data_IF_294437501171
#
_entry.id   IF_294437501171
#
_cell.length_a   1.000
_cell.length_b   1.000
_cell.length_c   1.000
_cell.angle_alpha   90.00
_cell.angle_beta   90.00
_cell.angle_gamma   90.00
#
_symmetry.space_group_name_H-M   'P 1'
#
loop_
_entity.id
_entity.type
_entity.pdbx_description
1 polymer ?
#
# COMPACT_ATOMS: atom_id res chain seq x y z
N UNK A 1 -3.76 0.14 -9.65
CA UNK A 1 -2.59 -0.25 -10.45
C UNK A 1 -1.84 1.02 -9.89
N UNK A 2 -1.87 1.96 -9.95
CA UNK A 2 -0.61 3.25 -9.49
C UNK A 2 -0.57 3.15 -8.02
N UNK A 3 -1.27 2.76 -7.17
CA UNK A 3 -0.62 2.81 -5.92
C UNK A 3 -0.13 2.00 -5.28
N UNK A 4 0.03 0.79 -6.35
CA UNK A 4 1.25 -0.31 -5.52
C UNK A 4 2.43 -0.15 -6.49
N UNK A 5 3.11 0.02 -7.25
CA UNK A 5 3.62 0.27 -8.30
C UNK A 5 4.51 1.90 -7.38
N UNK A 6 3.97 2.85 -7.13
CA UNK A 6 4.44 3.69 -5.91
C UNK A 6 5.04 3.09 -4.99
N UNK A 7 3.93 2.03 -3.77
CA UNK A 7 4.38 1.42 -2.87
C UNK A 7 5.91 0.55 -2.97
N UNK A 8 6.04 -0.14 -4.44
CA UNK A 8 7.63 -0.32 -4.27
C UNK A 8 8.07 0.35 -4.70
N UNK A 9 8.28 1.35 -5.20
CA UNK A 9 9.42 2.89 -5.10
C UNK A 9 9.37 3.44 -3.98
N UNK A 10 8.64 3.45 -3.07
CA UNK A 10 8.85 4.05 -1.73
C UNK A 10 9.79 2.70 -1.01
N UNK A 11 9.17 1.80 -0.98
CA UNK A 11 10.00 0.11 -0.19
C UNK A 11 11.13 -0.42 -0.83
N UNK A 12 11.59 -0.54 -2.10
CA UNK A 12 12.61 -0.79 -3.07
C UNK A 12 12.15 -2.48 -3.15
N UNK A 13 11.48 -3.44 -2.53
CA UNK A 13 11.01 -4.77 -2.49
C UNK A 13 9.42 -5.14 -2.31
N UNK A 14 9.50 -5.60 -3.34
CA UNK A 14 8.05 -6.65 -3.03
C UNK A 14 7.72 -7.07 -3.80
N UNK A 15 7.43 -8.63 -3.67
CA UNK A 15 7.01 -9.58 -3.92
C UNK A 15 5.51 -9.09 -4.67
N UNK A 16 5.76 -10.26 -5.81
CA UNK A 16 4.60 -10.29 -7.06
C UNK A 16 3.20 -10.61 -6.04
N UNK A 17 2.40 -9.90 -5.98
CA UNK A 17 0.47 -9.81 -6.05
C UNK A 17 0.26 -11.83 -5.64
N UNK A 18 0.28 -12.00 -4.95
CA UNK A 18 0.04 -13.61 -4.26
C UNK A 18 -1.30 -13.86 -4.80
N UNK A 19 -1.87 -14.92 -5.55
CA UNK A 19 -3.05 -15.28 -6.23
C UNK A 19 -4.67 -14.87 -5.51
N UNK A 20 -3.98 -14.42 -4.06
CA UNK A 20 -5.28 -13.66 -2.82
C UNK A 20 -5.83 -12.48 -3.38
N UNK A 21 -4.83 -11.87 -3.44
CA UNK A 21 -4.62 -10.13 -3.70
C UNK A 21 -3.68 -9.45 -2.66
N UNK A 22 -3.13 -10.42 -2.30
CA UNK A 22 -2.02 -9.95 -1.08
C UNK A 22 -0.74 -9.45 -1.88
N UNK A 23 -0.29 -8.16 -1.60
CA UNK A 23 0.89 -7.41 -1.39
C UNK A 23 2.08 -7.73 -0.67
N UNK A 24 3.32 -8.71 -0.74
CA UNK A 24 4.11 -8.77 0.60
C UNK A 24 5.06 -7.63 0.16
N UNK A 25 5.14 -6.78 1.18
CA UNK A 25 6.30 -5.85 1.49
C UNK A 25 6.84 -6.37 2.38
N UNK A 26 8.62 -6.17 1.63
CA UNK A 26 9.79 -6.34 2.59
C UNK A 26 10.76 -5.38 3.00
N UNK A 27 10.96 -4.95 4.08
CA UNK A 27 11.98 -4.05 4.43
C UNK A 27 13.03 -4.30 5.31
N UNK A 28 14.10 -4.33 5.17
CA UNK A 28 15.19 -4.52 5.95
C UNK A 28 15.00 -6.07 6.41
N UNK A 29 14.61 -7.18 6.10
CA UNK A 29 14.21 -8.77 6.46
C UNK A 29 13.39 -8.71 6.97
N UNK A 30 12.18 -7.33 7.61
CA UNK A 30 10.97 -7.47 7.90
C UNK A 30 9.47 -7.27 6.77
N UNK A 31 9.12 -8.73 6.85
CA UNK A 31 8.01 -8.77 6.05
C UNK A 31 6.51 -9.02 6.75
N UNK A 32 6.18 -7.96 5.25
CA UNK A 32 4.22 -7.89 5.79
C UNK A 32 3.45 -7.96 4.76
N UNK A 33 2.68 -8.46 4.91
CA UNK A 33 1.39 -8.95 3.99
C UNK A 33 0.24 -7.72 3.70
N UNK A 34 -0.19 -6.91 2.79
CA UNK A 34 -1.08 -5.92 2.91
C UNK A 34 -2.35 -6.41 1.66
N UNK A 35 -3.15 -6.20 2.33
CA UNK A 35 -4.22 -6.55 1.34
C UNK A 35 -4.77 -5.33 0.27
N UNK A 36 -4.58 -5.67 -1.22
CA UNK A 36 -4.48 -4.59 -1.81
C UNK A 36 -5.96 -3.59 -1.92
N UNK A 37 -6.64 -4.57 -1.73
CA UNK A 37 -8.44 -3.60 -1.40
C UNK A 37 -8.70 -2.69 -0.14
N UNK A 38 -7.88 -2.88 0.98
CA UNK A 38 -8.34 -2.67 2.30
C UNK A 38 -7.14 -1.96 2.51
N UNK A 39 -5.86 -2.11 1.90
CA UNK A 39 -4.87 -1.55 2.92
C UNK A 39 -4.63 -1.95 4.58
N UNK A 40 -4.90 -3.12 4.48
CA UNK A 40 -5.10 -4.22 6.15
C UNK A 40 -4.07 -4.79 5.92
N UNK A 41 -3.23 -5.23 7.16
CA UNK A 41 -2.51 -6.15 6.99
C UNK A 41 -2.86 -7.27 7.76
N UNK A 42 -2.24 -8.60 7.30
CA UNK A 42 -2.50 -9.71 7.89
C UNK A 42 -2.01 -10.11 9.00
N UNK A 43 -0.60 -10.02 9.37
CA UNK A 43 0.07 -10.21 9.94
C UNK A 43 0.77 -9.70 11.14
N UNK A 44 0.68 -9.86 12.22
CA UNK A 44 0.80 -8.97 13.33
C UNK A 44 2.14 -8.39 14.02
N UNK A 45 3.44 -9.54 12.92
CA UNK A 45 5.01 -9.28 13.59
C UNK A 45 5.68 -8.44 13.32
N UNK A 46 4.63 -7.15 12.59
CA UNK A 46 5.73 -5.76 12.12
C UNK A 46 5.35 -4.69 12.64
N UNK A 47 4.95 -4.06 13.57
CA UNK A 47 3.84 -2.80 14.28
C UNK A 47 4.63 -1.91 13.11
N UNK A 48 5.85 -1.03 13.17
CA UNK A 48 6.34 -0.49 12.75
C UNK A 48 6.69 0.17 11.07
N UNK A 49 6.62 -0.94 11.05
CA UNK A 49 6.75 -1.34 9.12
C UNK A 49 5.63 -1.03 8.69
N UNK A 50 4.25 -1.81 9.36
CA UNK A 50 2.88 -1.72 9.11
C UNK A 50 2.69 -0.23 9.57
N UNK A 51 2.92 0.37 10.06
CA UNK A 51 2.15 1.44 10.18
C UNK A 51 3.08 2.62 9.45
N UNK A 52 3.93 2.59 9.08
CA UNK A 52 4.66 3.63 7.72
C UNK A 52 4.27 2.50 6.52
N UNK A 53 3.88 1.70 6.26
CA UNK A 53 3.54 1.49 4.63
C UNK A 53 1.65 1.75 4.93
N UNK A 54 1.08 2.34 5.90
CA UNK A 54 -0.34 2.44 5.93
C UNK A 54 -0.49 3.77 6.03
N UNK A 55 0.49 4.58 6.31
CA UNK A 55 0.50 5.88 6.07
C UNK A 55 0.65 6.53 4.79
N UNK A 56 2.01 5.42 4.27
CA UNK A 56 2.38 5.96 2.67
C UNK A 56 1.21 5.61 1.57
N UNK A 57 0.71 4.41 2.02
CA UNK A 57 -0.58 3.89 1.15
C UNK A 57 -2.14 4.84 1.50
N UNK A 58 -2.06 5.07 2.87
CA UNK A 58 -2.83 6.55 2.86
C UNK A 58 -2.87 7.94 2.04
N UNK A 59 -1.41 8.03 2.27
CA UNK A 59 -0.75 9.44 1.53
C UNK A 59 -1.01 9.12 0.45
N UNK A 60 -1.24 8.12 -0.69
CA UNK A 60 -1.16 7.69 -2.12
C UNK A 60 -2.37 7.86 -2.49
N UNK A 61 -3.17 6.85 -1.60
CA UNK A 61 -4.52 7.11 -2.08
C UNK A 61 -5.29 8.58 -1.96
N UNK A 62 -4.94 9.06 -0.85
CA UNK A 62 -5.41 10.56 -0.62
C UNK A 62 -5.04 11.59 -1.84
N UNK A 63 -3.88 11.48 -2.21
CA UNK A 63 -3.09 12.11 -3.39
C UNK A 63 -3.81 11.57 -5.04
N UNK A 64 -4.27 10.78 -4.89
CA UNK A 64 -4.51 9.73 -6.44
C UNK A 64 -6.32 9.99 -6.20
N UNK A 65 -6.35 10.44 -5.08
CA UNK A 65 -7.66 10.66 -4.98
C UNK A 65 -8.51 11.92 -6.72
N UNK A 66 -9.34 11.20 -7.22
CA UNK A 66 -9.25 12.32 -8.29
C UNK A 66 -10.51 13.45 -7.61
N UNK A 67 -9.64 14.40 -8.62
CA UNK A 67 -10.71 16.00 -7.75
C UNK A 67 -11.91 15.60 -8.70
N UNK A 68 -12.81 16.27 -7.55
CA UNK A 68 -14.44 16.07 -7.39
C UNK A 68 -14.18 17.40 -9.13
N UNK A 69 -14.45 16.57 -10.20
CA UNK A 69 -15.05 17.71 -11.27
C UNK A 69 -16.28 18.16 -10.93
N UNK A 70 -16.54 19.52 -10.26
CA UNK A 70 -17.41 20.17 -9.77
C UNK A 70 -17.78 21.13 -11.21
N UNK A 71 -19.18 20.56 -12.24
CA UNK A 71 -19.16 21.81 -13.16
C UNK A 71 -20.39 22.11 -12.54
N UNK A 72 -20.11 23.60 -12.72
CA UNK A 72 -21.44 24.55 -12.05
C UNK A 72 -22.39 24.33 -13.08
N UNK A 73 -23.86 23.41 -13.06
CA UNK A 73 -24.50 23.46 -13.89
C UNK A 73 -25.41 24.93 -14.44
#
# INVERSE_FOLDING_TARGET
MAILALLGKCFGDMDPLKENGQLVISVDGNVTQLLKRSGKFEDESSEGLKEQVKTTFCIIQNVLKPIPLIFPS
#
